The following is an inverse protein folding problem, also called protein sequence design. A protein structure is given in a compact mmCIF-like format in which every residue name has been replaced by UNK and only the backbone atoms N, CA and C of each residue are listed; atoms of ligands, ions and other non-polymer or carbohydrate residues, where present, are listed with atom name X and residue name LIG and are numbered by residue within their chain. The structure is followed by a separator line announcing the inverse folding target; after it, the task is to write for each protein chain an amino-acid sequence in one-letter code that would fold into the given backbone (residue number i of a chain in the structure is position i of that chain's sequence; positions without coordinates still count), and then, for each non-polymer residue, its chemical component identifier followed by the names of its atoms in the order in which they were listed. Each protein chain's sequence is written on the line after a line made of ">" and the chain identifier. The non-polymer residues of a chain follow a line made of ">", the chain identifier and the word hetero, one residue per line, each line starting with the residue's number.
data_IF_924599113442
#
_entry.id   IF_924599113442
#
_cell.length_a   1.000
_cell.length_b   1.000
_cell.length_c   1.000
_cell.angle_alpha   90.00
_cell.angle_beta   90.00
_cell.angle_gamma   90.00
#
_symmetry.space_group_name_H-M   'P 1'
#
loop_
_entity.id
_entity.type
_entity.pdbx_description
1 polymer ?
#
# COMPACT_ATOMS: atom_id res chain seq x y z
N UNK A 1 11.96 11.63 15.97
CA UNK A 1 12.11 12.52 15.07
C UNK A 1 10.51 12.53 14.16
N UNK A 2 11.91 11.40 12.95
CA UNK A 2 10.93 11.85 12.03
C UNK A 2 9.79 10.97 11.94
N UNK A 3 9.72 9.94 12.28
CA UNK A 3 7.98 8.72 12.81
C UNK A 3 7.06 9.75 13.48
N UNK A 4 7.40 10.35 14.54
CA UNK A 4 6.95 11.28 14.71
C UNK A 4 5.45 12.02 14.13
N UNK A 5 7.21 12.58 13.14
CA UNK A 5 6.33 14.13 12.37
C UNK A 5 5.09 13.01 11.28
N UNK A 6 5.55 11.98 11.04
CA UNK A 6 4.75 10.89 9.85
C UNK A 6 3.41 10.81 11.25
N UNK A 7 3.64 10.37 12.09
CA UNK A 7 2.23 10.15 13.38
C UNK A 7 1.40 11.30 13.12
N UNK A 8 2.05 12.53 13.18
CA UNK A 8 1.28 13.47 13.49
C UNK A 8 0.22 14.21 12.13
N UNK A 9 1.23 13.87 11.32
CA UNK A 9 0.82 14.61 9.81
C UNK A 9 -0.82 13.61 9.33
N UNK A 10 -0.81 12.50 9.24
CA UNK A 10 -1.76 11.24 9.65
C UNK A 10 -3.24 12.02 9.40
N UNK A 11 -3.57 13.00 10.66
CA UNK A 11 -4.51 13.75 10.80
C UNK A 11 -4.95 14.74 9.99
N UNK A 12 -4.10 15.11 9.32
CA UNK A 12 -4.22 16.25 8.38
C UNK A 12 -5.29 15.36 7.17
N UNK A 13 -4.78 14.27 6.69
CA UNK A 13 -5.13 13.76 6.07
C UNK A 13 -6.72 13.23 6.00
N UNK A 14 -7.02 12.31 7.46
CA UNK A 14 -8.40 12.84 7.61
C UNK A 14 -8.97 14.23 7.33
N UNK A 15 -8.60 14.99 7.63
CA UNK A 15 -9.42 16.53 7.56
C UNK A 15 -9.59 16.49 6.09
N UNK A 16 -8.69 15.83 5.34
CA UNK A 16 -8.59 16.53 3.49
C UNK A 16 -9.25 15.48 3.29
N UNK A 17 -9.57 14.21 3.47
CA UNK A 17 -10.96 12.93 2.92
C UNK A 17 -12.34 13.85 3.29
N UNK A 18 -12.58 14.62 4.54
CA UNK A 18 -13.61 15.09 4.67
C UNK A 18 -14.16 16.39 3.92
N UNK A 19 -12.59 17.14 3.77
CA UNK A 19 -13.12 18.40 2.66
C UNK A 19 -13.26 17.77 1.20
N UNK A 20 -12.80 16.69 0.58
CA UNK A 20 -13.00 16.19 -0.59
C UNK A 20 -14.25 15.84 -0.39
N UNK A 21 -15.30 14.93 0.59
CA UNK A 21 -16.45 14.55 0.51
C UNK A 21 -17.81 15.76 0.71
N UNK A 22 -17.02 16.60 1.38
CA UNK A 22 -17.87 18.20 1.25
C UNK A 22 -17.63 18.84 -0.01
N UNK A 23 -17.10 18.89 -0.57
CA UNK A 23 -17.02 19.61 -1.71
C UNK A 23 -17.57 18.77 -2.78
N UNK A 24 -17.25 17.34 -3.21
CA UNK A 24 -18.17 16.44 -3.86
C UNK A 24 -19.86 16.86 -4.29
N UNK A 25 -19.95 16.67 -2.49
CA UNK A 25 -21.27 16.76 -2.19
C UNK A 25 -22.23 17.97 -2.58
N UNK A 26 -21.32 19.13 -2.49
CA UNK A 26 -21.73 20.38 -2.68
C UNK A 26 -21.97 20.58 -3.99
N UNK A 27 -21.09 19.96 -5.23
CA UNK A 27 -20.67 20.02 -6.33
C UNK A 27 -22.07 19.60 -7.15
N UNK A 28 -22.27 18.36 -6.59
CA UNK A 28 -23.67 17.85 -7.24
C UNK A 28 -24.82 18.13 -6.71
N UNK A 29 -25.05 18.84 -5.60
CA UNK A 29 -26.25 19.50 -5.06
C UNK A 29 -26.65 20.86 -6.14
N UNK A 30 -25.37 21.19 -6.18
CA UNK A 30 -25.56 22.81 -6.82
C UNK A 30 -25.24 22.92 -8.02
N UNK A 31 -25.06 22.32 -9.14
CA UNK A 31 -24.61 22.01 -10.21
C UNK A 31 -24.69 20.84 -11.09
N UNK A 32 -25.46 19.49 -10.61
CA UNK A 32 -26.45 18.62 -11.31
C UNK A 32 -25.28 18.48 -12.61
N UNK A 33 -23.91 17.85 -12.36
CA UNK A 33 -22.91 17.54 -12.94
C UNK A 33 -23.57 15.93 -14.05
N UNK A 34 -23.31 15.95 -14.85
CA UNK A 34 -23.76 14.94 -15.73
C UNK A 34 -22.39 13.67 -16.36
N UNK A 35 -22.79 12.96 -16.59
CA UNK A 35 -21.76 11.94 -17.42
C UNK A 35 -20.41 12.07 -17.13
N UNK A 36 -19.41 12.36 -17.85
CA UNK A 36 -17.55 12.87 -17.21
C UNK A 36 -17.85 13.09 -15.91
N UNK A 37 -18.46 14.83 -16.00
CA UNK A 37 -18.37 15.73 -15.04
C UNK A 37 -19.05 14.95 -13.58
N UNK A 38 -19.79 13.96 -13.71
CA UNK A 38 -20.47 13.30 -12.28
C UNK A 38 -19.25 12.20 -11.91
N UNK A 39 -18.30 11.33 -13.08
CA UNK A 39 -17.37 10.53 -12.47
C UNK A 39 -16.51 11.01 -12.40
N UNK A 40 -16.08 12.06 -12.45
CA UNK A 40 -14.62 12.70 -12.11
C UNK A 40 -15.09 13.07 -10.32
N UNK A 41 -16.04 13.16 -10.61
CA UNK A 41 -16.97 13.42 -8.83
C UNK A 41 -16.73 12.14 -8.04
N UNK A 42 -17.17 11.30 -8.68
CA UNK A 42 -17.14 9.87 -8.11
C UNK A 42 -15.87 9.17 -7.70
N UNK A 43 -14.72 9.49 -8.85
CA UNK A 43 -13.98 9.73 -8.71
C UNK A 43 -12.75 9.85 -7.41
N UNK A 44 -12.80 10.98 -7.38
CA UNK A 44 -13.10 11.98 -6.38
C UNK A 44 -13.23 11.28 -4.80
N UNK A 45 -14.74 10.99 -5.07
CA UNK A 45 -15.20 10.15 -3.80
C UNK A 45 -14.50 8.77 -3.06
N UNK A 46 -13.96 8.57 -4.74
CA UNK A 46 -13.87 6.47 -3.89
C UNK A 46 -11.82 6.77 -3.78
N UNK A 47 -11.21 7.64 -3.94
CA UNK A 47 -9.97 8.01 -4.17
C UNK A 47 -9.45 8.40 -2.86
N UNK A 48 -10.30 9.60 -2.28
CA UNK A 48 -10.00 10.25 -0.88
C UNK A 48 -9.76 9.09 0.30
N UNK A 49 -10.34 8.18 0.12
CA UNK A 49 -10.58 7.07 1.57
C UNK A 49 -9.54 6.24 1.17
N UNK A 50 -9.02 6.11 -0.12
CA UNK A 50 -7.68 5.11 -0.42
C UNK A 50 -6.42 6.17 0.00
N UNK A 51 -6.38 7.42 -0.31
CA UNK A 51 -5.14 8.10 0.34
C UNK A 51 -5.29 7.96 1.42
N UNK A 52 -6.56 8.33 2.52
CA UNK A 52 -6.57 8.10 3.94
C UNK A 52 -5.77 6.39 4.25
N UNK A 53 -6.26 5.80 3.86
CA UNK A 53 -5.77 4.47 4.31
C UNK A 53 -4.17 3.86 4.10
N UNK A 54 -3.58 4.78 2.53
CA UNK A 54 -2.00 5.08 2.57
C UNK A 54 -1.36 5.96 3.55
N UNK A 55 -1.86 6.65 4.26
CA UNK A 55 -1.98 7.87 5.65
C UNK A 55 -1.48 6.24 6.65
N UNK A 56 -2.44 6.17 6.81
CA UNK A 56 -2.93 4.91 7.72
C UNK A 56 -1.50 3.92 7.89
N UNK A 57 -1.93 3.30 6.71
CA UNK A 57 -0.64 2.56 6.80
C UNK A 57 0.61 2.93 7.18
N UNK A 58 0.91 4.16 6.49
CA UNK A 58 2.44 4.95 6.28
C UNK A 58 2.59 5.01 8.58
N UNK A 59 1.37 5.52 9.14
CA UNK A 59 1.46 5.58 10.48
C UNK A 59 1.55 4.55 11.05
N UNK A 60 1.06 3.26 10.57
CA UNK A 60 1.30 2.45 11.06
C UNK A 60 2.92 1.76 11.01
N UNK A 61 3.71 1.84 9.74
CA UNK A 61 4.88 1.38 9.84
C UNK A 61 5.70 2.58 10.86
N UNK A 62 5.69 4.17 10.75
CA UNK A 62 5.91 4.63 11.70
C UNK A 62 6.40 4.35 13.02
N UNK A 63 4.97 4.08 13.52
CA UNK A 63 4.93 3.65 14.74
C UNK A 63 5.92 1.99 15.35
N UNK A 64 6.42 1.59 14.26
CA UNK A 64 6.58 0.13 14.37
C UNK A 64 8.75 0.35 14.23
N UNK A 65 8.70 1.61 13.12
CA UNK A 65 10.07 2.15 13.18
C UNK A 65 10.74 2.06 14.64
N UNK A 66 9.83 2.79 15.71
CA UNK A 66 10.52 3.34 16.88
C UNK A 66 10.06 2.02 17.60
N UNK A 67 9.78 1.13 17.75
CA UNK A 67 10.04 -0.18 18.17
C UNK A 67 11.02 -0.91 17.98
N UNK A 68 11.48 -0.89 16.70
CA UNK A 68 12.64 -1.64 15.88
C UNK A 68 13.76 -0.62 16.17
N UNK A 69 13.89 0.29 16.40
CA UNK A 69 15.21 1.32 16.63
C UNK A 69 15.69 0.97 18.26
N UNK A 70 14.88 0.22 19.07
CA UNK A 70 15.07 -0.53 20.31
C UNK A 70 15.26 -1.67 20.51
N UNK A 71 15.32 -2.37 19.32
CA UNK A 71 16.35 -3.53 19.07
C UNK A 71 17.31 -3.84 18.41
N UNK A 72 17.82 -5.02 18.71
CA UNK A 72 19.11 -5.21 17.37
C UNK A 72 18.78 -5.35 16.54
N UNK A 73 19.70 -5.11 15.36
CA UNK A 73 19.19 -5.02 13.99
C UNK A 73 19.18 -6.59 13.61
N UNK A 74 18.39 -6.74 12.49
CA UNK A 74 18.40 -8.32 12.06
C UNK A 74 18.93 -7.79 10.25
N UNK A 75 19.85 -8.43 9.56
CA UNK A 75 20.16 -8.25 8.22
C UNK A 75 18.80 -8.24 7.08
N UNK A 76 17.74 -8.42 7.44
CA UNK A 76 16.09 -8.70 6.19
C UNK A 76 15.78 -7.19 6.63
N UNK A 77 15.98 -6.45 7.91
CA UNK A 77 15.90 -4.53 7.80
C UNK A 77 16.08 -3.69 6.40
N UNK A 78 17.62 -4.29 6.00
CA UNK A 78 18.23 -3.90 4.61
C UNK A 78 17.34 -3.66 3.32
N UNK A 79 15.89 -5.02 3.20
CA UNK A 79 15.74 -5.21 2.40
C UNK A 79 14.24 -4.41 2.01
N UNK A 80 13.53 -4.46 3.30
CA UNK A 80 12.53 -2.83 3.79
C UNK A 80 12.47 -1.93 2.92
N UNK A 81 13.47 -0.76 2.97
CA UNK A 81 13.88 0.48 1.89
C UNK A 81 13.50 0.58 0.29
N UNK A 82 13.64 -1.11 -0.01
CA UNK A 82 13.54 -0.77 -1.38
C UNK A 82 11.92 -1.35 -1.44
N UNK A 83 11.76 -1.93 -1.08
CA UNK A 83 10.13 -2.32 -0.83
C UNK A 83 9.61 -0.81 -0.76
N UNK A 84 9.76 0.20 0.33
CA UNK A 84 9.14 1.24 0.21
C UNK A 84 9.11 2.22 -0.79
N UNK A 85 10.34 2.18 -1.31
CA UNK A 85 10.57 3.09 -2.93
C UNK A 85 9.47 2.41 -3.98
N UNK A 86 9.37 1.41 -4.09
CA UNK A 86 8.51 1.04 -4.98
C UNK A 86 7.42 1.35 -4.60
N UNK A 87 6.78 1.11 -3.55
CA UNK A 87 5.54 1.74 -3.55
C UNK A 87 5.34 2.88 -3.09
N UNK A 88 5.85 3.54 -2.54
CA UNK A 88 5.64 5.36 -3.09
C UNK A 88 6.08 5.68 -4.73
N UNK A 89 6.88 4.89 -5.90
CA UNK A 89 6.41 5.18 -7.02
C UNK A 89 5.47 4.86 -7.67
N UNK A 90 4.96 3.84 -6.99
CA UNK A 90 3.78 3.40 -8.04
C UNK A 90 2.16 4.19 -7.11
N UNK A 91 2.49 5.16 -5.77
CA UNK A 91 1.69 6.35 -5.45
C UNK A 91 1.82 7.23 -6.43
N UNK A 92 2.96 7.78 -6.17
CA UNK A 92 3.38 9.16 -7.21
C UNK A 92 2.81 8.83 -8.93
N UNK A 93 3.18 7.76 -9.66
CA UNK A 93 3.17 7.05 -11.01
C UNK A 93 0.99 7.69 -11.16
N UNK A 94 0.53 6.41 -9.93
CA UNK A 94 -1.22 6.50 -10.13
C UNK A 94 -1.75 7.78 -9.69
N UNK A 95 -0.39 8.92 -8.97
CA UNK A 95 -1.48 10.51 -8.78
C UNK A 95 -1.24 11.07 -9.99
N UNK A 96 0.07 10.98 -10.65
CA UNK A 96 0.49 11.16 -12.24
C UNK A 96 -0.31 10.88 -13.11
N UNK A 97 -0.93 9.43 -13.09
CA UNK A 97 -1.95 9.32 -13.89
C UNK A 97 -3.24 9.60 -13.58
N UNK A 98 -3.66 9.93 -12.23
CA UNK A 98 -5.50 10.54 -12.18
C UNK A 98 -5.12 11.75 -12.65
N UNK A 99 -3.72 13.10 -12.24
CA UNK A 99 -3.88 14.10 -12.74
C UNK A 99 -4.18 14.44 -14.32
N UNK A 100 -3.55 13.52 -15.48
CA UNK A 100 -3.26 13.80 -16.53
C UNK A 100 -4.50 13.06 -17.02
N UNK A 101 -5.29 12.21 -16.11
CA UNK A 101 -6.68 11.05 -17.14
C UNK A 101 -5.74 10.24 -18.11
N UNK A 102 -4.97 9.79 -17.54
CA UNK A 102 -4.24 9.04 -18.34
C UNK A 102 -4.42 7.57 -18.02
N UNK A 103 -5.43 6.57 -18.80
CA UNK A 103 -5.09 5.35 -18.59
C UNK A 103 -4.37 4.17 -18.97
N UNK A 104 -3.51 4.61 -20.02
CA UNK A 104 -2.39 3.55 -20.22
C UNK A 104 -0.93 3.72 -19.04
N UNK A 105 -0.94 5.11 -18.45
CA UNK A 105 -0.22 5.29 -16.99
C UNK A 105 -0.71 4.59 -15.80
N UNK A 106 -2.08 4.72 -15.56
CA UNK A 106 -2.63 4.21 -14.91
C UNK A 106 -2.70 2.45 -14.87
N UNK A 107 -2.87 1.70 -15.80
CA UNK A 107 -2.57 0.37 -16.06
C UNK A 107 -1.14 -0.14 -16.19
N UNK A 108 -0.27 0.43 -16.03
CA UNK A 108 1.23 0.31 -15.91
C UNK A 108 1.43 0.32 -14.22
N UNK A 109 0.50 1.17 -13.74
CA UNK A 109 0.69 1.10 -12.19
C UNK A 109 0.08 -0.49 -11.81
N UNK A 110 -1.13 -0.66 -12.32
CA UNK A 110 -1.92 -1.81 -12.03
C UNK A 110 -1.34 -3.63 -12.28
N UNK A 111 -0.36 -3.02 -13.75
CA UNK A 111 0.41 -4.16 -13.89
C UNK A 111 2.07 -4.91 -13.41
N UNK A 112 1.94 -3.45 -12.68
CA UNK A 112 4.20 -3.65 -11.99
C UNK A 112 3.55 -3.79 -10.37
N UNK A 113 2.49 -4.40 -10.09
CA UNK A 113 1.85 -4.37 -8.70
C UNK A 113 2.79 -5.84 -8.40
N UNK A 114 2.67 -7.04 -9.18
CA UNK A 114 3.43 -8.61 -9.17
C UNK A 114 4.98 -7.91 -8.74
N UNK A 115 5.33 -7.18 -9.10
CA UNK A 115 6.87 -6.82 -8.70
C UNK A 115 7.03 -6.99 -6.96
N UNK A 116 5.89 -6.32 -6.55
CA UNK A 116 6.16 -5.68 -4.99
C UNK A 116 5.69 -6.78 -4.06
N UNK A 117 4.38 -7.48 -4.99
CA UNK A 117 4.05 -8.72 -4.56
C UNK A 117 5.34 -10.07 -4.09
N UNK A 118 5.90 -9.82 -5.18
CA UNK A 118 7.39 -10.94 -5.01
C UNK A 118 7.94 -10.54 -4.08
N UNK A 119 8.78 -8.91 -4.01
CA UNK A 119 9.28 -8.53 -3.02
C UNK A 119 8.47 -8.99 -1.67
N UNK A 120 7.35 -8.83 -1.51
CA UNK A 120 6.70 -9.19 -0.11
C UNK A 120 6.79 -10.46 0.18
N UNK A 121 6.92 -11.58 -0.61
CA UNK A 121 7.05 -12.97 -0.53
C UNK A 121 8.69 -14.01 -0.28
N UNK A 122 9.64 -12.68 -0.97
CA UNK A 122 10.90 -12.90 -0.68
C UNK A 122 11.01 -12.36 0.47
N UNK A 123 10.78 -11.47 1.31
CA UNK A 123 11.27 -11.10 2.43
C UNK A 123 10.64 -11.83 3.60
N UNK A 124 9.02 -12.12 3.06
CA UNK A 124 8.41 -12.72 4.21
C UNK A 124 8.97 -14.32 4.50
N UNK A 125 9.86 -14.86 3.41
CA UNK A 125 10.93 -15.97 3.78
C UNK A 125 11.77 -15.87 4.02
N UNK A 126 12.50 -15.27 4.23
CA UNK A 126 13.69 -14.33 4.78
C UNK A 126 13.52 -14.07 5.89
N UNK A 127 12.57 -13.23 6.15
CA UNK A 127 12.46 -13.16 7.81
C UNK A 127 11.91 -14.51 8.80
N UNK A 128 11.38 -15.42 8.01
CA UNK A 128 11.08 -16.63 8.77
C UNK A 128 12.01 -17.80 9.10
N UNK A 129 13.51 -17.53 7.82
CA UNK A 129 14.57 -18.11 8.27
C UNK A 129 15.20 -17.76 9.89
N UNK A 130 15.40 -16.37 9.55
CA UNK A 130 15.99 -15.47 10.19
C UNK A 130 15.10 -15.73 12.01
N UNK A 131 13.74 -16.18 12.13
CA UNK A 131 13.35 -16.37 12.95
C UNK A 131 13.40 -17.79 13.28
N UNK A 132 13.50 -19.04 12.74
CA UNK A 132 14.13 -20.46 13.21
C UNK A 132 15.72 -20.58 13.48
N UNK A 133 16.60 -19.55 12.75
CA UNK A 133 17.78 -19.94 13.10
C UNK A 133 18.11 -19.13 14.36
N UNK A 134 17.48 -18.08 14.94
CA UNK A 134 17.80 -17.78 16.58
C UNK A 134 16.71 -17.56 16.96
N UNK A 135 15.80 -17.85 17.68
CA UNK A 135 14.68 -17.24 18.43
C UNK A 135 14.55 -15.64 19.03
N UNK A 136 15.73 -15.11 19.12
CA UNK A 136 15.74 -13.81 19.59
C UNK A 136 15.33 -12.84 18.60
N UNK A 137 15.31 -13.31 17.13
CA UNK A 137 14.95 -12.49 16.39
C UNK A 137 13.46 -12.61 16.13
N UNK A 138 12.39 -13.42 16.62
CA UNK A 138 11.33 -13.54 16.74
C UNK A 138 10.40 -11.57 16.55
N UNK A 139 11.02 -11.40 17.78
CA UNK A 139 10.22 -10.00 17.87
C UNK A 139 10.95 -9.23 16.55
N UNK A 140 11.93 -8.51 16.39
CA UNK A 140 12.34 -7.75 15.52
C UNK A 140 12.03 -8.01 14.36
N UNK A 141 11.85 -9.92 13.76
CA UNK A 141 11.42 -9.82 12.57
C UNK A 141 9.45 -9.96 12.41
N UNK A 142 9.02 -10.32 13.33
CA UNK A 142 7.67 -9.83 13.53
C UNK A 142 7.27 -8.18 13.41
N UNK A 143 7.84 -7.30 14.23
CA UNK A 143 7.40 -5.90 13.49
C UNK A 143 8.22 -5.84 11.83
N UNK A 144 9.06 -6.06 11.80
CA UNK A 144 9.35 -5.86 9.82
C UNK A 144 8.47 -6.79 9.10
N UNK A 145 8.03 -7.88 9.54
CA UNK A 145 6.66 -8.42 8.80
C UNK A 145 5.40 -7.51 8.59
N UNK A 146 5.13 -7.03 9.61
CA UNK A 146 4.56 -6.59 10.06
C UNK A 146 4.28 -5.13 9.00
N UNK A 147 5.91 -4.41 8.65
CA UNK A 147 6.12 -3.19 8.21
C UNK A 147 6.02 -3.44 6.36
N UNK A 148 7.06 -4.89 6.18
CA UNK A 148 6.48 -5.00 4.84
C UNK A 148 4.85 -5.42 4.49
N UNK A 149 4.02 -5.91 5.22
CA UNK A 149 2.71 -6.22 4.70
C UNK A 149 2.02 -4.91 4.48
N UNK A 150 2.52 -4.04 5.34
CA UNK A 150 1.73 -2.53 5.46
C UNK A 150 2.48 -1.96 4.13
N UNK A 151 3.36 -2.39 3.78
CA UNK A 151 4.40 -1.50 2.35
C UNK A 151 3.85 -2.17 1.17
N UNK A 152 3.03 -3.92 1.19
CA UNK A 152 2.15 -4.41 -0.06
C UNK A 152 0.99 -3.39 0.00
N UNK A 153 0.21 -3.54 1.36
CA UNK A 153 -1.29 -3.06 1.10
C UNK A 153 -0.88 -1.52 0.49
N UNK A 154 -0.21 -0.79 0.63
CA UNK A 154 -0.12 0.39 -0.07
C UNK A 154 0.19 0.46 -1.85
N UNK A 155 1.07 -0.50 -2.48
CA UNK A 155 0.97 -0.95 -3.23
C UNK A 155 -0.49 -1.43 -3.92
N UNK A 156 -1.26 -2.43 -3.25
CA UNK A 156 -2.35 -2.77 -3.20
C UNK A 156 -3.48 -1.65 -3.22
N UNK A 157 -3.37 -0.44 -2.93
CA UNK A 157 -4.20 0.65 -2.72
C UNK A 157 -3.87 1.62 -3.71
N UNK A 158 -2.51 1.64 -4.61
CA UNK A 158 -2.29 2.01 -5.75
C UNK A 158 -3.03 1.70 -6.77
N UNK A 159 -2.99 0.26 -6.91
CA UNK A 159 -4.02 -0.88 -7.96
C UNK A 159 -5.52 -0.30 -7.84
N UNK A 160 -5.65 0.15 -6.68
CA UNK A 160 -7.17 0.34 -6.54
C UNK A 160 -7.56 2.07 -7.61
N UNK A 161 -6.77 2.69 -7.21
CA UNK A 161 -6.78 4.10 -7.82
C UNK A 161 -6.92 3.79 -9.36
N UNK A 162 -5.62 3.24 -9.44
CA UNK A 162 -5.38 2.92 -11.48
C UNK A 162 -7.30 2.34 -11.80
N UNK A 163 -7.70 1.25 -11.23
CA UNK A 163 -9.28 0.69 -11.78
C UNK A 163 -10.28 2.41 -11.65
N UNK A 164 -9.84 3.02 -10.36
CA UNK A 164 -10.93 4.38 -10.31
C UNK A 164 -10.53 5.24 -11.67
N UNK A 165 -9.25 5.62 -12.05
CA UNK A 165 -8.93 6.09 -13.10
C UNK A 165 -9.47 5.34 -14.17
N UNK A 166 -9.25 3.99 -14.76
CA UNK A 166 -10.17 3.48 -15.68
C UNK A 166 -11.48 3.74 -15.65
N UNK A 167 -12.30 3.75 -14.88
CA UNK A 167 -13.01 3.62 -14.62
C UNK A 167 -13.92 5.30 -14.77
N UNK A 168 -13.42 6.07 -14.53
CA UNK A 168 -13.30 7.50 -14.93
C UNK A 168 -13.27 7.86 -16.37
N UNK A 169 -12.56 7.24 -16.91
CA UNK A 169 -11.90 7.96 -18.61
C UNK A 169 -13.08 6.89 -19.32
N UNK A 170 -13.25 5.91 -19.26
CA UNK A 170 -13.34 4.62 -19.89
C UNK A 170 -15.00 4.57 -19.59
N UNK A 171 -15.54 4.81 -18.26
CA UNK A 171 -16.68 4.43 -18.11
C UNK A 171 -16.73 3.20 -18.03
N UNK A 172 -15.53 2.15 -17.85
CA UNK A 172 -15.74 0.63 -17.43
C UNK A 172 -14.86 0.58 -16.52
N UNK A 173 -14.89 -0.86 -15.73
CA UNK A 173 -13.62 -1.14 -14.78
C UNK A 173 -12.53 -2.20 -15.83
N UNK A 174 -11.52 -2.10 -15.36
CA UNK A 174 -10.98 -3.52 -16.48
C UNK A 174 -11.26 -5.05 -16.08
N UNK A 175 -11.68 -5.20 -17.36
CA UNK A 175 -11.80 -6.75 -17.70
C UNK A 175 -10.85 -7.38 -17.26
N UNK A 176 -9.40 -7.72 -16.86
CA UNK A 176 -8.95 -8.61 -17.04
C UNK A 176 -8.21 -8.92 -15.58
N UNK A 177 -7.96 -9.92 -16.05
CA UNK A 177 -7.54 -10.43 -14.36
C UNK A 177 -6.40 -9.97 -13.89
N UNK A 178 -6.33 -9.30 -13.03
CA UNK A 178 -5.07 -8.80 -11.94
C UNK A 178 -3.85 -9.69 -12.05
N UNK A 179 -2.65 -9.53 -12.48
CA UNK A 179 -1.27 -10.17 -11.83
C UNK A 179 -0.87 -10.22 -10.74
N UNK A 180 -1.96 -10.69 -9.70
CA UNK A 180 -1.46 -10.86 -8.51
C UNK A 180 -0.98 -11.75 -8.02
N UNK A 181 0.26 -12.16 -6.95
CA UNK A 181 0.84 -13.22 -6.94
C UNK A 181 0.78 -13.11 -5.35
N UNK A 182 -0.08 -13.91 -4.58
CA UNK A 182 -0.07 -14.20 -3.17
C UNK A 182 0.44 -15.80 -2.65
N UNK A 183 1.99 -16.02 -2.89
CA UNK A 183 2.47 -17.25 -2.49
C UNK A 183 2.56 -16.89 -0.83
N UNK A 184 2.52 -15.66 0.05
CA UNK A 184 2.90 -15.48 1.20
C UNK A 184 1.94 -15.76 2.00
N UNK A 185 0.37 -15.96 1.54
CA UNK A 185 -1.19 -16.74 2.33
C UNK A 185 -0.97 -18.59 2.21
N UNK A 186 -0.38 -18.84 1.56
CA UNK A 186 -0.06 -20.06 1.17
C UNK A 186 1.24 -20.81 1.85
N UNK A 187 2.19 -20.58 2.40
CA UNK A 187 3.69 -20.75 2.37
C UNK A 187 3.64 -21.59 3.93
N UNK A 188 3.77 -22.80 3.34
CA UNK A 188 3.81 -24.15 4.97
C UNK A 188 5.26 -23.93 4.99
N UNK A 189 5.89 -23.66 6.29
CA UNK A 189 7.61 -23.44 6.75
C UNK A 189 7.17 -24.94 7.08
N UNK A 190 8.04 -26.12 6.57
CA UNK A 190 8.33 -27.12 7.27
C UNK A 190 9.17 -27.22 8.11
N UNK A 191 8.37 -28.08 9.32
CA UNK A 191 8.78 -28.22 10.64
C UNK A 191 10.90 -28.94 10.31
N UNK A 192 11.71 -27.83 11.26
CA UNK A 192 13.01 -28.21 11.86
C UNK A 192 12.92 -29.71 11.64
N UNK A 193 13.57 -30.53 10.91
CA UNK A 193 14.11 -31.96 10.51
C UNK A 193 15.11 -32.23 12.04
N UNK A 194 14.50 -32.29 12.96
CA UNK A 194 15.31 -32.52 14.23
C UNK A 194 15.10 -32.31 15.76
N UNK A 195 13.82 -32.09 16.00
CA UNK A 195 12.89 -31.84 17.60
C UNK A 195 11.95 -32.75 17.27
N UNK A 196 12.19 -33.88 17.31
CA UNK A 196 12.46 -35.32 17.29
C UNK A 196 13.09 -35.87 18.37
N UNK A 197 13.28 -35.80 19.78
CA UNK A 197 13.46 -36.56 20.82
C UNK A 197 13.20 -35.85 22.29
#
# INVERSE_FOLDING_TARGET
>A
QRAEAVIQADVRIDVLEHEVDEMAVRLIALRQPMAADLRVIIAALKIAPILERIGDYAKNIAKRSVAISRMAPVRPLFSVPRMGRMAREMIKDVLDAYAAGDTVAARAVWERDHELDEMYDSLFRELLTYMIEDPRNISPCTHLLFVAKNIERIGDLATNIAEIIHFQVEGRMIEDDRPKVDEASTTVVPAPVGAAR
#
